data_IF_107629578709
#
_entry.id   IF_107629578709
#
_cell.length_a   1.000
_cell.length_b   1.000
_cell.length_c   1.000
_cell.angle_alpha   90.00
_cell.angle_beta   90.00
_cell.angle_gamma   90.00
#
_symmetry.space_group_name_H-M   'P 1'
#
loop_
_entity.id
_entity.type
_entity.pdbx_description
1 polymer ?
#
# COMPACT_ATOMS: atom_id res chain seq x y z
N UNK A 1 10.57 10.59 -10.50
CA UNK A 1 11.50 10.10 -9.63
C UNK A 1 11.18 8.36 -9.99
N UNK A 2 12.42 7.67 -10.06
CA UNK A 2 12.56 6.45 -9.84
C UNK A 2 13.20 6.12 -8.78
N UNK A 3 13.21 5.02 -8.18
CA UNK A 3 13.57 4.40 -6.59
C UNK A 3 13.67 2.57 -6.83
N UNK A 4 15.08 2.11 -7.11
CA UNK A 4 14.97 0.43 -7.26
C UNK A 4 13.79 -0.30 -8.56
N UNK A 5 13.69 0.92 -9.84
CA UNK A 5 13.10 0.48 -10.63
C UNK A 5 13.40 -0.70 -11.30
N UNK A 6 14.64 -0.76 -11.46
CA UNK A 6 14.66 -2.37 -12.29
C UNK A 6 14.47 -3.60 -12.04
N UNK A 7 13.82 -4.08 -12.07
CA UNK A 7 12.73 -5.42 -11.51
C UNK A 7 14.15 -6.54 -11.57
N UNK A 8 15.16 -6.14 -12.62
CA UNK A 8 15.88 -7.90 -12.68
C UNK A 8 16.91 -7.71 -11.67
N UNK A 9 17.60 -6.69 -11.01
CA UNK A 9 18.00 -6.34 -10.08
C UNK A 9 17.16 -6.60 -8.39
N UNK A 10 18.01 -7.59 -7.44
CA UNK A 10 17.56 -7.75 -6.30
C UNK A 10 18.05 -6.68 -5.77
N UNK A 11 17.28 -6.66 -4.66
CA UNK A 11 17.24 -5.03 -3.47
C UNK A 11 17.31 -5.91 -2.22
N UNK A 12 17.63 -5.91 -1.21
CA UNK A 12 17.65 -6.02 0.09
C UNK A 12 17.44 -4.73 1.30
N UNK A 13 16.20 -4.08 2.13
CA UNK A 13 16.24 -3.32 2.71
C UNK A 13 15.45 -3.47 3.53
N UNK A 14 16.10 -2.92 5.09
CA UNK A 14 15.75 -2.67 6.66
C UNK A 14 15.00 -1.77 6.47
N UNK A 15 13.57 -1.81 6.55
CA UNK A 15 13.13 -0.51 6.28
C UNK A 15 13.18 0.75 7.94
N UNK A 16 13.20 0.02 8.91
CA UNK A 16 14.07 0.32 10.42
C UNK A 16 15.11 1.40 10.08
N UNK A 17 15.79 1.15 9.03
CA UNK A 17 17.41 1.77 8.55
C UNK A 17 17.11 3.09 7.80
N UNK A 18 15.43 2.91 7.26
CA UNK A 18 15.45 4.15 6.19
C UNK A 18 15.01 5.45 6.90
N UNK A 19 14.99 6.69 6.50
CA UNK A 19 14.03 7.74 7.26
C UNK A 19 12.58 7.88 6.91
N UNK A 20 12.17 8.20 7.62
CA UNK A 20 10.51 8.38 7.87
C UNK A 20 10.51 10.04 6.38
N UNK A 21 9.84 10.18 5.39
CA UNK A 21 9.56 11.48 4.74
C UNK A 21 8.59 11.91 4.66
N UNK A 22 7.89 12.86 4.54
CA UNK A 22 6.60 13.50 4.75
C UNK A 22 6.33 13.08 3.08
N UNK A 23 4.77 12.75 3.53
CA UNK A 23 4.25 12.66 2.25
C UNK A 23 3.42 13.71 1.97
N UNK A 24 2.74 14.12 0.56
CA UNK A 24 1.70 15.27 0.57
C UNK A 24 1.04 15.32 1.15
N UNK A 25 0.35 14.13 2.17
CA UNK A 25 -1.03 14.36 2.78
C UNK A 25 -0.36 14.67 4.22
N UNK A 26 -0.98 15.90 4.75
CA UNK A 26 -0.55 16.06 6.26
C UNK A 26 -0.81 15.24 7.17
N UNK A 27 0.19 14.85 7.98
CA UNK A 27 0.14 13.73 9.17
C UNK A 27 0.40 12.57 8.26
N UNK A 28 0.53 12.36 7.44
CA UNK A 28 0.91 10.76 6.63
C UNK A 28 2.75 11.17 6.56
N UNK A 29 3.42 9.92 6.89
CA UNK A 29 4.87 9.60 6.58
C UNK A 29 5.18 8.74 5.81
N UNK A 30 6.32 8.26 5.57
CA UNK A 30 6.12 7.22 3.66
C UNK A 30 7.79 7.01 3.95
N UNK A 31 7.84 5.70 3.62
CA UNK A 31 9.37 5.30 3.28
C UNK A 31 9.24 4.74 1.87
N UNK A 32 9.93 5.13 1.32
CA UNK A 32 9.45 4.40 -0.25
C UNK A 32 10.63 3.69 -0.53
N UNK A 33 10.19 2.19 -0.30
CA UNK A 33 11.04 0.68 -1.40
C UNK A 33 11.19 0.59 -2.31
N UNK A 34 10.43 1.09 -3.41
CA UNK A 34 10.39 1.50 -4.78
C UNK A 34 9.68 2.27 -5.54
N UNK A 35 9.75 2.50 -6.03
CA UNK A 35 8.98 3.54 -7.00
C UNK A 35 9.70 3.57 -8.18
N UNK A 36 8.37 3.77 -9.48
CA UNK A 36 8.63 4.58 -11.11
C UNK A 36 7.58 5.16 -10.97
N UNK A 37 7.65 6.46 -11.29
CA UNK A 37 6.82 7.92 -11.37
C UNK A 37 7.21 8.94 -9.82
N UNK A 38 6.55 9.80 -9.93
CA UNK A 38 6.40 10.81 -8.94
C UNK A 38 4.68 10.51 -7.68
N UNK A 39 4.32 11.52 -7.89
CA UNK A 39 3.11 11.36 -6.91
C UNK A 39 1.96 10.21 -7.54
N UNK A 40 1.82 10.07 -9.02
CA UNK A 40 1.00 9.59 -9.40
C UNK A 40 2.23 7.96 -10.28
N UNK A 41 2.64 6.76 -9.03
CA UNK A 41 3.43 6.02 -9.48
C UNK A 41 3.03 4.44 -8.87
N UNK A 42 4.23 3.65 -9.86
CA UNK A 42 3.92 2.74 -9.40
C UNK A 42 5.03 2.22 -8.14
N UNK A 43 4.44 2.15 -7.52
CA UNK A 43 5.25 2.31 -5.76
C UNK A 43 4.75 0.81 -5.00
N UNK A 44 6.22 0.78 -3.84
CA UNK A 44 5.96 0.35 -2.45
C UNK A 44 6.41 1.05 -1.68
N UNK A 45 5.67 1.36 -0.27
CA UNK A 45 5.88 2.00 0.44
C UNK A 45 5.78 1.70 1.95
N UNK A 46 6.53 1.64 3.39
CA UNK A 46 5.70 1.54 4.27
C UNK A 46 5.37 3.06 4.72
N UNK A 47 3.94 3.26 4.92
CA UNK A 47 3.23 4.50 5.17
C UNK A 47 2.69 4.46 6.97
N UNK A 48 2.97 5.98 7.24
CA UNK A 48 2.68 5.82 8.64
C UNK A 48 1.58 7.05 8.57
N UNK A 49 0.56 6.89 9.35
CA UNK A 49 -0.57 7.94 9.63
C UNK A 49 -0.39 8.47 11.35
N UNK A 50 0.12 9.55 11.64
CA UNK A 50 -0.13 10.15 13.10
C UNK A 50 -1.74 9.91 13.44
N UNK A 51 -2.00 9.92 14.94
CA UNK A 51 -3.25 10.36 15.09
C UNK A 51 -4.37 10.96 14.55
N UNK A 52 -5.29 10.35 14.12
CA UNK A 52 -6.12 11.33 13.39
C UNK A 52 -6.35 11.96 12.01
N UNK A 53 -5.08 11.19 11.44
CA UNK A 53 -5.12 11.90 9.99
C UNK A 53 -5.82 11.40 8.75
N UNK A 54 -5.94 11.72 7.86
CA UNK A 54 -7.03 11.20 7.23
C UNK A 54 -6.57 11.65 5.47
N UNK A 55 -7.10 11.16 4.77
CA UNK A 55 -7.08 11.47 3.55
C UNK A 55 -8.49 11.87 2.73
N UNK A 56 -8.34 12.77 1.92
CA UNK A 56 -9.14 13.28 1.08
C UNK A 56 -9.62 12.02 0.13
N UNK A 57 -10.95 12.18 -0.16
CA UNK A 57 -11.54 10.45 -0.85
C UNK A 57 -10.73 11.07 -2.20
N UNK A 58 -10.21 9.85 -2.62
CA UNK A 58 -9.44 9.65 -3.87
C UNK A 58 -9.61 8.03 -4.49
N UNK A 59 -9.63 7.62 -5.66
CA UNK A 59 -9.28 6.78 -6.88
C UNK A 59 -7.65 6.35 -6.79
N UNK A 60 -7.91 5.02 -6.79
CA UNK A 60 -6.58 4.24 -7.07
C UNK A 60 -6.99 3.26 -9.01
N UNK A 61 -6.43 4.13 -9.71
CA UNK A 61 -6.47 3.62 -11.32
C UNK A 61 -6.15 2.52 -11.74
N UNK A 62 -5.06 1.90 -10.99
CA UNK A 62 -4.42 0.25 -10.95
C UNK A 62 -4.47 -0.16 -9.42
N UNK A 63 -5.00 0.12 -8.78
CA UNK A 63 -5.39 -0.62 -7.44
C UNK A 63 -4.61 -0.21 -6.63
N UNK A 64 -4.80 -1.15 -5.21
CA UNK A 64 -3.90 -0.88 -3.96
C UNK A 64 -3.79 -2.30 -2.86
N UNK A 65 -3.17 -2.17 -2.73
CA UNK A 65 -3.02 -3.86 -1.57
C UNK A 65 -2.37 -2.87 -0.55
N UNK A 66 -3.06 -3.17 0.68
CA UNK A 66 -1.99 -3.06 1.78
C UNK A 66 -2.33 -4.01 3.19
N UNK A 67 -1.09 -3.58 3.93
CA UNK A 67 -1.23 -4.93 5.19
C UNK A 67 -0.66 -3.83 6.32
N UNK A 68 -2.17 -4.06 7.49
CA UNK A 68 -1.54 -3.38 8.61
C UNK A 68 -1.00 -4.28 9.31
N UNK A 69 0.23 -3.21 9.82
CA UNK A 69 1.56 -3.55 10.27
C UNK A 69 1.34 -3.30 11.99
N UNK A 70 0.74 -2.33 11.89
CA UNK A 70 0.26 -1.87 13.33
C UNK A 70 -0.50 -0.31 13.15
N UNK A 71 -1.34 -0.58 15.01
CA UNK A 71 -2.36 0.26 14.84
C UNK A 71 -4.13 -0.23 14.08
N UNK A 72 -4.73 0.98 13.78
CA UNK A 72 -5.62 0.48 13.30
C UNK A 72 -6.21 1.51 11.93
N UNK A 73 -6.10 0.77 11.12
CA UNK A 73 -6.60 1.89 9.51
C UNK A 73 -7.57 1.56 9.28
N UNK A 74 -8.60 2.63 8.92
CA UNK A 74 -9.49 2.72 8.74
C UNK A 74 -10.60 3.22 6.92
N UNK A 75 -11.56 3.23 7.13
CA UNK A 75 -12.32 4.06 5.86
C UNK A 75 -13.59 3.38 5.84
N UNK A 76 -14.38 4.11 4.85
CA UNK A 76 -16.14 4.43 5.18
C UNK A 76 -16.72 2.89 5.44
N UNK A 77 -15.73 1.97 5.07
CA UNK A 77 -16.41 0.47 4.81
C UNK A 77 -15.84 0.10 5.96
N UNK A 78 -15.27 -0.07 7.02
CA UNK A 78 -14.52 -0.06 8.28
C UNK A 78 -13.33 -0.29 9.04
N UNK A 79 -13.04 -0.16 10.47
CA UNK A 79 -11.58 -0.05 10.83
C UNK A 79 -11.34 -1.74 10.98
N UNK A 80 -10.01 -1.49 10.75
CA UNK A 80 -8.79 -2.84 10.35
C UNK A 80 -7.76 -3.03 11.12
N UNK A 81 -7.78 -3.48 12.34
CA UNK A 81 -6.42 -3.71 12.97
C UNK A 81 -5.27 -4.30 12.43
N UNK A 82 -4.31 -4.95 12.99
CA UNK A 82 -2.98 -5.20 12.67
C UNK A 82 -3.44 -6.79 11.98
N UNK A 83 -2.26 -7.31 10.92
CA UNK A 83 -2.99 -8.54 10.51
C UNK A 83 -3.72 -8.09 9.14
N UNK A 84 -4.81 -7.09 9.10
CA UNK A 84 -6.10 -7.38 8.41
C UNK A 84 -4.81 -7.13 6.83
N UNK A 85 -5.31 -7.69 5.55
CA UNK A 85 -4.63 -7.50 4.17
C UNK A 85 -6.41 -6.61 3.68
N UNK A 86 -6.15 -5.59 2.46
CA UNK A 86 -6.92 -4.92 1.71
C UNK A 86 -6.91 -5.37 0.31
N UNK A 87 -7.30 -5.33 -0.31
CA UNK A 87 -6.80 -5.04 -1.80
C UNK A 87 -8.22 -4.30 -2.37
N UNK A 88 -7.63 -3.12 -2.81
CA UNK A 88 -8.91 -2.14 -3.34
C UNK A 88 -8.13 -2.23 -4.81
N UNK A 89 -9.53 -2.86 -5.95
CA UNK A 89 -9.16 -2.68 -6.89
C UNK A 89 -8.98 -1.78 -8.12
N UNK A 90 -8.76 -1.51 -9.14
CA UNK A 90 -7.92 -0.57 -9.77
C UNK A 90 -9.68 0.40 -10.10
N UNK A 91 -9.76 1.26 -10.13
CA UNK A 91 -11.03 2.15 -10.33
C UNK A 91 -11.99 2.33 -8.90
N UNK A 92 -11.38 1.82 -8.12
CA UNK A 92 -12.25 2.03 -6.61
C UNK A 92 -11.68 2.94 -5.83
N UNK A 93 -12.56 3.72 -5.17
CA UNK A 93 -12.47 4.86 -4.72
C UNK A 93 -12.85 4.80 -2.78
N UNK A 94 -11.90 4.99 -1.90
CA UNK A 94 -12.32 5.44 -0.59
C UNK A 94 -11.59 7.20 -0.04
N UNK A 95 -12.35 6.74 1.08
CA UNK A 95 -11.74 7.98 1.96
C UNK A 95 -11.15 7.51 3.85
N UNK A 96 -9.37 6.77 3.15
CA UNK A 96 -8.73 6.58 3.97
C UNK A 96 -8.69 7.52 5.19
N UNK A 97 -8.34 6.85 6.79
CA UNK A 97 -8.64 7.72 7.91
C UNK A 97 -7.92 6.69 8.92
N UNK A 98 -7.35 7.22 10.35
CA UNK A 98 -6.75 6.48 11.09
C UNK A 98 -7.15 7.19 12.49
N UNK A 99 -7.96 6.78 13.50
CA UNK A 99 -8.07 7.54 14.97
C UNK A 99 -6.68 7.50 15.61
N UNK A 100 -6.38 6.25 15.52
CA UNK A 100 -5.48 5.45 16.44
C UNK A 100 -3.86 6.24 16.22
N UNK A 101 -3.86 6.45 14.71
CA UNK A 101 -2.89 6.05 14.04
C UNK A 101 -2.57 4.80 13.63
N UNK A 102 -1.59 4.04 12.70
CA UNK A 102 -1.38 3.16 12.17
C UNK A 102 0.09 3.48 11.24
N UNK A 103 0.48 2.05 11.02
CA UNK A 103 1.69 1.68 10.01
C UNK A 103 1.28 0.48 9.12
N UNK A 104 1.61 0.94 7.93
CA UNK A 104 1.22 0.18 6.77
C UNK A 104 2.17 -0.25 5.55
N UNK A 105 2.31 -1.75 4.95
CA UNK A 105 2.67 -2.43 4.38
C UNK A 105 2.19 -1.76 2.77
N UNK A 106 2.05 -0.86 1.91
CA UNK A 106 1.10 -0.33 0.77
C UNK A 106 1.95 -0.38 -0.51
N UNK A 107 1.24 -1.07 -1.30
CA UNK A 107 1.62 -1.68 -3.13
C UNK A 107 0.13 -0.80 -3.75
N UNK A 108 0.84 0.33 -4.40
CA UNK A 108 0.38 1.18 -5.41
C UNK A 108 0.43 1.40 -6.73
N UNK A 109 -0.77 0.39 -7.79
CA UNK A 109 -0.69 0.99 -9.38
C UNK A 109 -0.06 -0.60 -9.52
N UNK A 110 -0.37 -1.94 -9.28
CA UNK A 110 0.49 -3.64 -8.99
C UNK A 110 -0.55 -4.12 -9.63
N UNK A 111 -2.10 -3.68 -9.75
CA UNK A 111 -2.47 -4.33 -10.82
C UNK A 111 -3.08 -4.17 -11.73
N UNK A 112 -3.04 -4.89 -12.78
CA UNK A 112 -3.36 -4.93 -14.36
C UNK A 112 -5.21 -4.38 -14.43
N UNK A 113 -5.14 -3.37 -15.23
CA UNK A 113 -6.75 -3.16 -15.67
C UNK A 113 -7.51 -4.06 -16.62
N UNK A 114 -6.75 -5.19 -16.88
CA UNK A 114 -7.37 -6.02 -17.96
C UNK A 114 -8.13 -7.74 -16.86
N UNK A 115 -7.40 -7.57 -15.91
CA UNK A 115 -7.83 -8.61 -14.92
C UNK A 115 -8.99 -8.44 -14.37
N UNK A 116 -10.21 -9.02 -14.46
CA UNK A 116 -10.92 -8.72 -13.84
C UNK A 116 -11.63 -9.80 -12.63
N UNK A 117 -10.83 -11.14 -12.65
CA UNK A 117 -10.58 -12.13 -12.30
C UNK A 117 -10.15 -12.60 -11.18
N UNK A 118 -9.91 -12.92 -10.30
CA UNK A 118 -9.10 -13.67 -9.41
C UNK A 118 -8.61 -15.45 -9.62
N UNK A 119 -7.59 -15.59 -9.74
CA UNK A 119 -7.38 -17.22 -10.10
C UNK A 119 -7.57 -17.93 -8.79
N UNK A 120 -8.12 -18.89 -8.59
CA UNK A 120 -8.48 -19.86 -7.32
C UNK A 120 -7.12 -20.71 -7.65
N UNK A 121 -6.10 -20.83 -6.67
CA UNK A 121 -5.81 -22.12 -6.95
C UNK A 121 -6.03 -23.27 -5.86
N UNK A 122 -5.81 -24.68 -5.84
CA UNK A 122 -5.81 -25.24 -4.34
C UNK A 122 -4.56 -25.51 -3.59
N UNK A 123 -3.92 -25.02 -2.57
CA UNK A 123 -2.85 -24.86 -1.98
C UNK A 123 -2.70 -26.40 -1.81
N UNK A 124 -3.28 -27.21 -1.37
CA UNK A 124 -3.33 -28.96 -1.27
C UNK A 124 -2.60 -29.36 -2.48
N UNK A 125 -3.44 -29.20 -3.84
CA UNK A 125 -3.07 -29.67 -4.97
C UNK A 125 -1.92 -28.92 -6.10
N UNK A 126 -2.17 -27.40 -5.76
CA UNK A 126 -0.86 -26.52 -6.23
C UNK A 126 0.56 -27.36 -6.31
N UNK A 127 1.28 -26.92 -6.84
CA UNK A 127 2.74 -26.78 -7.26
C UNK A 127 2.98 -25.72 -7.02
N UNK A 128 4.14 -25.93 -5.97
CA UNK A 128 4.86 -24.56 -5.30
C UNK A 128 6.31 -24.67 -5.66
N UNK A 129 6.92 -23.66 -5.78
CA UNK A 129 7.81 -22.88 -6.14
C UNK A 129 8.91 -22.61 -5.00
#
# INVERSE_FOLDING_TARGET
MNLHADYSERIVLNHHALTWQMSPELGVERKMLDRIGDEVAKATSIVRYAAGAEFARHTHDLGEEILVLDGVFSDETGHYPVGTYLMNPPGSSHTPFSKEGCTLFVKLRHLGTEQTEREIVDTQTAQWL
#
